data_IF_287864815490
#
_entry.id   IF_287864815490
#
_cell.length_a   1.000
_cell.length_b   1.000
_cell.length_c   1.000
_cell.angle_alpha   90.00
_cell.angle_beta   90.00
_cell.angle_gamma   90.00
#
_symmetry.space_group_name_H-M   'P 1'
#
loop_
_entity.id
_entity.type
_entity.pdbx_description
1 polymer ?
#
# COMPACT_ATOMS: atom_id res chain seq x y z
N UNK A 1 0.07 12.43 -41.87
CA UNK A 1 0.55 13.10 -40.98
C UNK A 1 -0.10 12.66 -39.68
N UNK A 2 -0.74 11.54 -39.55
CA UNK A 2 -1.00 10.75 -38.22
C UNK A 2 -0.63 10.23 -37.42
N UNK A 3 0.57 9.65 -37.88
CA UNK A 3 1.55 8.57 -36.68
C UNK A 3 2.03 9.33 -36.50
N UNK A 4 2.80 10.84 -36.64
CA UNK A 4 3.32 11.70 -35.44
C UNK A 4 2.59 12.01 -33.88
N UNK A 5 1.34 12.26 -34.69
CA UNK A 5 0.50 12.82 -33.31
C UNK A 5 -0.30 11.75 -32.38
N UNK A 6 -0.37 10.39 -32.79
CA UNK A 6 -0.81 9.64 -32.16
C UNK A 6 0.64 8.82 -31.46
N UNK A 7 1.52 8.92 -31.85
CA UNK A 7 2.80 8.69 -30.92
C UNK A 7 2.68 10.18 -30.22
N UNK A 8 3.39 11.12 -30.01
CA UNK A 8 2.56 12.38 -29.17
C UNK A 8 1.49 12.11 -27.87
N UNK A 9 0.51 11.51 -28.31
CA UNK A 9 -0.79 11.07 -27.69
C UNK A 9 -0.50 9.88 -26.77
N UNK A 10 0.14 9.09 -26.87
CA UNK A 10 0.75 7.93 -25.92
C UNK A 10 2.01 8.65 -25.15
N UNK A 11 2.76 9.38 -25.56
CA UNK A 11 3.81 10.19 -24.51
C UNK A 11 2.82 10.74 -23.68
N UNK A 12 1.95 11.38 -23.79
CA UNK A 12 1.37 12.14 -22.64
C UNK A 12 -0.14 11.56 -22.09
N UNK A 13 0.04 9.58 -22.68
CA UNK A 13 -1.39 9.07 -22.13
C UNK A 13 -0.93 8.88 -20.71
N UNK A 14 -1.04 9.62 -19.66
CA UNK A 14 -1.35 9.27 -18.14
C UNK A 14 -2.43 8.32 -18.20
N UNK A 15 -2.10 6.99 -18.11
CA UNK A 15 -2.72 5.89 -17.64
C UNK A 15 -3.08 5.86 -16.56
N UNK A 16 -3.94 6.07 -15.50
CA UNK A 16 -3.97 6.25 -14.36
C UNK A 16 -3.40 4.30 -13.72
N UNK A 17 -2.42 4.34 -13.22
CA UNK A 17 -2.17 3.24 -12.95
C UNK A 17 -2.44 2.93 -11.65
N UNK A 18 -3.39 2.30 -11.64
CA UNK A 18 -3.90 1.95 -10.01
C UNK A 18 -2.82 0.90 -9.70
N UNK A 19 -3.31 0.25 -8.83
CA UNK A 19 -2.13 -0.30 -7.53
C UNK A 19 -2.14 -2.25 -8.69
N UNK A 20 -0.65 -2.22 -8.93
CA UNK A 20 -0.66 -3.15 -10.17
C UNK A 20 -0.24 -4.79 -9.06
N UNK A 21 -0.63 -4.83 -7.84
CA UNK A 21 -0.29 -5.82 -7.01
C UNK A 21 0.63 -6.48 -7.16
N UNK A 22 1.79 -5.18 -6.93
CA UNK A 22 3.63 -6.02 -7.07
C UNK A 22 4.00 -6.00 -5.58
N UNK A 23 3.15 -5.11 -4.84
CA UNK A 23 3.78 -5.43 -3.10
C UNK A 23 4.75 -3.96 -2.90
N UNK A 24 5.18 -3.28 -3.42
CA UNK A 24 6.25 -2.38 -3.62
C UNK A 24 5.88 -1.23 -2.14
N UNK A 25 4.56 -1.15 -2.20
CA UNK A 25 4.45 -0.04 -1.24
C UNK A 25 4.52 -0.52 -0.19
N UNK A 26 4.09 -2.02 0.30
CA UNK A 26 4.58 -2.42 1.33
C UNK A 26 5.73 -2.53 1.86
N UNK A 27 6.76 -2.96 0.71
CA UNK A 27 7.98 -3.49 0.78
C UNK A 27 8.69 -1.93 1.16
N UNK A 28 8.33 -0.54 0.31
CA UNK A 28 8.72 0.55 0.80
C UNK A 28 8.69 1.64 2.12
N UNK A 29 7.11 1.25 2.36
CA UNK A 29 6.55 2.13 3.28
C UNK A 29 5.96 1.49 4.54
N UNK A 30 5.98 0.26 5.09
CA UNK A 30 5.65 -0.20 6.14
C UNK A 30 6.06 0.07 7.35
N UNK A 31 7.34 0.69 7.08
CA UNK A 31 7.54 1.23 8.70
C UNK A 31 7.52 3.17 9.11
N UNK A 32 6.58 3.46 7.80
CA UNK A 32 6.01 4.88 7.91
C UNK A 32 4.42 4.94 8.05
N UNK A 33 3.79 3.68 8.21
CA UNK A 33 2.59 4.61 8.43
C UNK A 33 1.68 4.63 9.22
N UNK A 34 0.37 5.19 9.43
CA UNK A 34 -0.30 5.44 10.75
C UNK A 34 -1.65 5.08 10.57
N UNK A 35 -2.05 4.11 11.46
CA UNK A 35 -3.32 4.15 11.42
C UNK A 35 -4.18 4.96 11.75
N UNK A 36 -5.78 5.18 11.21
CA UNK A 36 -6.34 6.13 11.31
C UNK A 36 -7.24 6.04 12.76
N UNK A 37 -7.53 6.97 13.50
CA UNK A 37 -8.59 6.39 14.77
C UNK A 37 -9.69 5.75 14.01
N UNK A 38 -10.07 5.93 12.86
CA UNK A 38 -11.55 5.05 12.24
C UNK A 38 -11.00 3.64 11.86
N UNK A 39 -9.94 3.40 11.69
CA UNK A 39 -9.02 2.07 11.51
C UNK A 39 -9.02 1.39 12.72
N UNK A 40 -8.78 2.06 13.92
CA UNK A 40 -8.63 1.23 15.28
C UNK A 40 -9.96 1.07 15.58
N UNK A 41 -11.40 1.97 15.69
CA UNK A 41 -12.52 1.75 16.12
C UNK A 41 -12.92 0.33 14.82
N UNK A 42 -13.07 0.55 13.57
CA UNK A 42 -13.01 -0.24 13.23
C UNK A 42 -12.54 -1.81 13.25
N UNK A 43 -10.88 -2.17 13.96
CA UNK A 43 -10.22 -3.37 14.04
C UNK A 43 -11.25 -4.12 15.57
N UNK A 44 -11.28 -2.94 16.20
CA UNK A 44 -11.87 -3.18 17.68
C UNK A 44 -13.48 -4.06 17.59
N UNK A 45 -14.51 -3.11 16.77
CA UNK A 45 -15.46 -3.55 16.29
C UNK A 45 -15.55 -5.33 15.86
N UNK A 46 -15.07 -5.56 15.08
CA UNK A 46 -14.83 -6.51 13.86
C UNK A 46 -13.53 -7.38 14.96
N UNK A 47 -13.30 -7.51 16.03
CA UNK A 47 -12.63 -8.52 17.43
C UNK A 47 -10.91 -8.29 16.58
N UNK A 48 -10.40 -7.64 15.46
CA UNK A 48 -9.16 -7.64 14.98
C UNK A 48 -7.95 -7.54 15.78
N UNK A 49 -7.83 -8.37 16.85
CA UNK A 49 -6.62 -8.10 18.14
C UNK A 49 -5.10 -8.37 17.29
N UNK A 50 -5.16 -9.08 16.15
CA UNK A 50 -4.28 -9.33 15.22
C UNK A 50 -3.23 -7.80 14.82
N UNK A 51 -4.15 -7.48 14.08
CA UNK A 51 -4.11 -5.99 14.20
C UNK A 51 -4.24 -4.67 14.63
N UNK A 52 -4.71 -4.93 16.17
CA UNK A 52 -4.52 -4.12 17.23
C UNK A 52 -3.08 -4.50 17.69
N UNK A 53 -2.76 -5.29 17.88
CA UNK A 53 -1.12 -5.81 18.78
C UNK A 53 -0.20 -5.08 17.87
N UNK A 54 -0.55 -5.04 16.80
CA UNK A 54 0.43 -4.04 15.47
C UNK A 54 0.31 -2.68 15.60
N UNK A 55 -0.17 -2.17 16.72
CA UNK A 55 -0.12 -0.68 16.53
C UNK A 55 0.62 -0.42 17.67
N UNK A 56 1.26 0.76 17.66
CA UNK A 56 1.98 1.06 18.93
C UNK A 56 1.30 2.68 19.64
N UNK A 57 1.58 3.22 20.82
CA UNK A 57 0.80 4.13 21.46
C UNK A 57 1.02 5.44 20.19
N UNK A 58 1.25 5.29 19.64
CA UNK A 58 1.84 6.73 18.96
C UNK A 58 0.89 6.57 17.37
N UNK A 59 0.10 5.54 17.34
CA UNK A 59 -0.62 5.08 16.31
C UNK A 59 0.35 4.54 15.02
N UNK A 60 1.89 4.25 15.64
CA UNK A 60 2.35 3.20 14.19
C UNK A 60 1.80 2.05 13.98
N UNK A 61 2.00 2.09 12.49
CA UNK A 61 1.52 0.51 12.00
C UNK A 61 3.11 0.23 11.13
N UNK A 62 3.47 -1.00 11.16
CA UNK A 62 3.32 -2.20 11.51
C UNK A 62 4.31 -2.15 12.54
N UNK A 63 3.92 -2.56 14.20
CA UNK A 63 4.83 -3.22 14.81
C UNK A 63 4.85 -4.43 15.14
N UNK A 64 6.07 -4.82 16.19
CA UNK A 64 6.18 -6.18 16.58
C UNK A 64 5.08 -6.09 17.77
N UNK A 65 4.38 -7.37 17.84
CA UNK A 65 3.48 -7.21 18.73
C UNK A 65 3.83 -7.37 20.26
N UNK A 66 4.86 -7.51 20.18
CA UNK A 66 5.95 -7.97 21.55
C UNK A 66 6.98 -6.66 22.24
N UNK A 67 7.78 -6.60 20.99
CA UNK A 67 8.50 -5.06 21.20
C UNK A 67 7.59 -3.70 20.97
N UNK A 68 6.83 -3.33 20.19
CA UNK A 68 6.50 -2.55 19.58
C UNK A 68 7.38 -1.61 18.92
N UNK A 69 8.63 -2.62 18.43
CA UNK A 69 9.52 -1.80 17.22
C UNK A 69 8.90 -1.89 16.05
N UNK A 70 9.49 -0.75 15.15
CA UNK A 70 8.25 -0.99 13.60
C UNK A 70 9.23 -2.23 12.88
N UNK A 71 8.10 -2.54 12.22
CA UNK A 71 8.34 -3.68 10.81
C UNK A 71 8.76 -2.82 10.28
N UNK A 72 10.18 -3.45 9.29
CA UNK A 72 11.02 -3.27 7.68
C UNK A 72 9.62 -3.68 7.24
N UNK A 73 9.06 -4.32 7.01
CA UNK A 73 7.60 -5.18 5.78
C UNK A 73 6.85 -5.26 6.72
N UNK A 74 5.61 -5.42 5.48
CA UNK A 74 4.57 -5.16 6.22
C UNK A 74 4.07 -6.69 6.37
N UNK A 75 3.80 -7.08 7.74
CA UNK A 75 3.57 -8.45 8.51
C UNK A 75 2.25 -9.16 7.29
N UNK A 76 1.18 -8.31 5.85
CA UNK A 76 0.11 -8.78 5.71
C UNK A 76 0.58 -8.86 4.59
N UNK A 77 2.07 -8.76 3.51
CA UNK A 77 2.45 -8.48 2.04
C UNK A 77 2.22 -10.68 2.21
N UNK A 78 1.73 -10.93 0.80
CA UNK A 78 1.86 -12.38 0.34
C UNK A 78 2.08 -12.07 -0.76
N UNK A 79 3.54 -12.41 -0.73
CA UNK A 79 4.07 -13.01 -2.11
C UNK A 79 3.60 -14.24 -2.79
N UNK A 80 3.37 -14.50 -4.56
CA UNK A 80 3.08 -15.37 -5.00
C UNK A 80 4.24 -15.86 -5.92
N UNK A 81 3.86 -17.37 -5.62
CA UNK A 81 5.38 -17.65 -7.27
C UNK A 81 5.83 -17.10 -8.32
N UNK A 82 4.91 -16.20 -8.73
CA UNK A 82 4.76 -15.58 -10.33
C UNK A 82 5.51 -14.01 -10.39
N UNK A 83 5.70 -13.66 -9.13
CA UNK A 83 6.17 -12.29 -8.34
C UNK A 83 5.12 -11.25 -8.22
N UNK A 84 3.98 -11.60 -8.32
CA UNK A 84 2.59 -10.98 -7.82
C UNK A 84 2.92 -10.83 -6.46
N UNK A 85 2.08 -9.83 -5.76
CA UNK A 85 1.79 -9.87 -4.58
C UNK A 85 0.50 -9.25 -4.23
N UNK A 86 -0.37 -9.84 -3.25
CA UNK A 86 -1.50 -9.12 -2.39
C UNK A 86 -1.43 -9.37 -1.04
N UNK A 87 -2.00 -8.45 -0.46
CA UNK A 87 -2.59 -7.67 0.79
C UNK A 87 -3.88 -8.95 1.71
N UNK A 88 -2.87 -9.42 2.51
CA UNK A 88 -3.57 -10.85 3.32
C UNK A 88 -4.86 -10.29 4.07
N UNK A 89 -4.78 -9.13 4.43
CA UNK A 89 -5.75 -8.40 4.94
C UNK A 89 -6.33 -7.18 4.01
N UNK A 90 -6.72 -7.53 2.40
CA UNK A 90 -7.07 -6.44 1.96
C UNK A 90 -8.64 -5.87 2.14
N UNK A 91 -9.38 -6.65 2.80
CA UNK A 91 -10.74 -6.25 2.67
C UNK A 91 -11.06 -4.80 4.06
N UNK A 92 -10.28 -5.51 5.11
CA UNK A 92 -9.95 -4.42 6.43
C UNK A 92 -8.88 -3.62 6.35
N UNK A 93 -7.76 -3.26 5.43
CA UNK A 93 -6.46 -3.10 5.52
C UNK A 93 -6.97 -1.26 5.84
N UNK A 94 -5.86 -0.80 6.58
CA UNK A 94 -5.74 0.73 7.22
C UNK A 94 -6.29 1.65 5.77
N UNK A 95 -6.90 3.05 6.32
CA UNK A 95 -7.27 3.71 5.05
C UNK A 95 -6.15 4.43 4.19
N UNK A 96 -4.65 4.76 4.96
CA UNK A 96 -3.45 4.93 4.34
C UNK A 96 -3.48 3.93 3.52
N UNK A 97 -3.38 2.61 3.50
CA UNK A 97 -2.96 1.58 2.56
C UNK A 97 -4.37 1.63 0.88
N UNK A 98 -5.41 1.75 1.52
CA UNK A 98 -6.49 1.82 0.79
C UNK A 98 -6.42 3.25 0.08
N UNK A 99 -5.94 4.46 0.53
CA UNK A 99 -6.41 5.87 -0.31
C UNK A 99 -4.55 5.64 -1.34
N UNK A 100 -3.55 4.53 -1.09
CA UNK A 100 -2.69 4.37 -2.65
C UNK A 100 -3.28 3.75 -3.50
N UNK A 101 -2.62 4.36 -5.06
CA UNK A 101 -1.88 5.14 -4.73
C UNK A 101 -2.69 7.08 -4.85
N UNK A 102 -1.97 7.36 -3.92
CA UNK A 102 -1.92 8.80 -3.49
C UNK A 102 -1.77 10.02 -4.94
N UNK A 103 -2.31 11.19 -5.08
CA UNK A 103 -1.48 12.65 -5.54
C UNK A 103 -0.29 12.69 -5.21
N UNK A 104 0.06 12.34 -4.10
CA UNK A 104 1.95 12.64 -3.97
C UNK A 104 2.47 11.32 -5.21
N UNK A 105 1.86 9.94 -5.16
CA UNK A 105 2.36 9.17 -6.37
C UNK A 105 1.77 9.55 -7.71
N UNK A 106 1.13 10.92 -8.08
CA UNK A 106 0.34 11.52 -9.28
C UNK A 106 -0.28 10.01 -9.82
N UNK A 107 -1.11 9.39 -8.82
CA UNK A 107 -2.28 7.97 -8.07
C UNK A 107 -1.91 7.24 -9.58
N UNK A 108 -0.05 6.97 -9.64
CA UNK A 108 0.68 5.71 -10.09
C UNK A 108 1.28 4.70 -9.24
N UNK A 109 1.42 3.68 -9.68
CA UNK A 109 1.65 2.58 -8.39
C UNK A 109 3.28 2.87 -8.67
N UNK A 110 4.11 2.48 -7.67
CA UNK A 110 5.66 3.13 -7.90
C UNK A 110 6.29 2.50 -8.59
N UNK A 111 5.63 0.74 -9.06
CA UNK A 111 6.61 -0.15 -9.74
C UNK A 111 6.25 0.48 -11.26
N UNK A 112 5.30 1.48 -11.68
CA UNK A 112 4.99 2.29 -12.90
C UNK A 112 5.51 3.10 -12.96
N UNK A 113 6.44 3.37 -12.42
CA UNK A 113 6.98 5.29 -12.03
C UNK A 113 8.54 4.80 -12.63
N UNK A 114 8.58 4.05 -12.81
CA UNK A 114 10.39 3.62 -13.39
C UNK A 114 10.47 2.90 -14.22
N UNK A 115 10.67 3.39 -15.98
CA UNK A 115 10.92 2.24 -16.55
C UNK A 115 12.34 1.53 -16.34
N UNK A 116 12.16 0.35 -16.39
CA UNK A 116 13.18 -0.28 -16.55
C UNK A 116 13.33 -0.91 -17.57
#
# INVERSE_FOLDING_TARGET
>A
MTALTDCVKKLFKREEAHCLGCGDCCREFSWHLHASDADIERWQRLGRDDLLARVNRLGWIWVDPETKERLPLCPFLVETASGQAHCGIHEIKPDICRAYPTLAHNRCCMKGIFIH
#
